data_IF_302124904830
#
_entry.id   IF_302124904830
#
_cell.length_a   1.000
_cell.length_b   1.000
_cell.length_c   1.000
_cell.angle_alpha   90.00
_cell.angle_beta   90.00
_cell.angle_gamma   90.00
#
_symmetry.space_group_name_H-M   'P 1'
#
loop_
_entity.id
_entity.type
_entity.pdbx_description
1 polymer ?
#
# COMPACT_ATOMS: atom_id res chain seq x y z
N UNK A 1 15.71 -66.20 -26.28
CA UNK A 1 16.38 -67.10 -25.23
C UNK A 1 18.00 -67.12 -25.32
N UNK A 2 18.65 -66.62 -24.86
CA UNK A 2 20.05 -66.53 -25.16
C UNK A 2 20.48 -67.93 -25.12
N UNK A 3 21.85 -67.89 -26.83
CA UNK A 3 22.30 -69.65 -26.89
C UNK A 3 23.55 -69.75 -25.42
N UNK A 4 24.17 -68.59 -25.52
CA UNK A 4 25.10 -69.18 -23.99
C UNK A 4 24.17 -69.17 -23.20
N UNK A 5 23.05 -69.13 -22.62
CA UNK A 5 22.19 -69.06 -21.56
C UNK A 5 21.66 -70.66 -21.37
N UNK A 6 21.17 -71.24 -22.91
CA UNK A 6 20.87 -72.80 -22.18
C UNK A 6 22.20 -73.84 -22.59
N UNK A 7 21.52 -74.53 -21.42
CA UNK A 7 22.16 -75.40 -20.92
C UNK A 7 22.43 -76.86 -21.41
N UNK A 8 22.06 -76.91 -23.23
CA UNK A 8 22.41 -77.82 -23.85
C UNK A 8 23.57 -77.20 -24.17
N UNK A 9 23.74 -76.23 -24.64
CA UNK A 9 24.80 -75.38 -25.49
C UNK A 9 25.91 -75.26 -24.33
N UNK A 10 25.85 -74.82 -23.41
CA UNK A 10 26.94 -75.25 -22.10
C UNK A 10 27.29 -77.05 -22.03
N UNK A 11 26.18 -77.56 -21.82
CA UNK A 11 27.02 -78.83 -21.99
C UNK A 11 27.41 -79.39 -22.86
N UNK A 12 27.52 -79.20 -24.25
CA UNK A 12 28.29 -79.42 -25.25
C UNK A 12 29.82 -79.03 -25.02
N UNK A 13 29.35 -77.63 -24.96
CA UNK A 13 30.57 -76.10 -24.77
C UNK A 13 31.97 -77.36 -23.86
N UNK A 14 31.25 -77.71 -22.25
CA UNK A 14 32.15 -78.26 -21.77
C UNK A 14 32.78 -79.65 -21.92
N UNK A 15 32.29 -80.33 -23.08
CA UNK A 15 32.40 -81.31 -23.60
C UNK A 15 33.07 -81.19 -24.77
N UNK A 16 33.15 -80.08 -25.37
CA UNK A 16 34.30 -79.44 -26.37
C UNK A 16 35.34 -79.04 -25.56
N UNK A 17 35.13 -78.47 -24.69
CA UNK A 17 36.59 -78.18 -23.90
C UNK A 17 37.66 -78.94 -23.21
N UNK A 18 37.21 -80.23 -23.18
CA UNK A 18 37.87 -81.23 -22.16
C UNK A 18 38.50 -81.67 -23.70
N UNK A 19 37.85 -82.03 -24.59
CA UNK A 19 38.91 -82.53 -26.08
C UNK A 19 39.77 -81.48 -26.12
N UNK A 20 39.34 -80.27 -26.28
CA UNK A 20 40.21 -78.90 -27.34
C UNK A 20 41.83 -79.06 -26.06
N UNK A 21 41.38 -79.43 -24.44
CA UNK A 21 42.29 -78.99 -23.51
C UNK A 21 42.96 -80.50 -23.47
N UNK A 22 42.62 -81.46 -23.85
CA UNK A 22 43.86 -82.96 -24.03
C UNK A 22 44.13 -83.01 -25.74
N UNK A 23 44.16 -82.27 -26.64
CA UNK A 23 44.44 -82.79 -27.97
C UNK A 23 45.64 -81.42 -28.34
N UNK A 24 45.63 -80.08 -27.33
CA UNK A 24 46.43 -78.92 -27.71
C UNK A 24 47.43 -78.61 -26.57
N UNK A 25 48.46 -79.42 -26.97
CA UNK A 25 49.60 -78.50 -25.87
C UNK A 25 49.79 -77.38 -25.38
N UNK A 26 49.67 -76.72 -23.99
CA UNK A 26 50.10 -75.44 -23.44
C UNK A 26 51.76 -75.35 -23.48
N UNK A 27 51.93 -74.82 -24.60
CA UNK A 27 53.13 -73.68 -24.77
C UNK A 27 53.60 -73.68 -26.14
N UNK A 28 53.42 -72.25 -26.71
CA UNK A 28 54.60 -71.43 -26.74
C UNK A 28 54.42 -70.46 -28.00
N UNK A 29 54.42 -68.84 -27.78
CA UNK A 29 54.28 -67.91 -28.30
C UNK A 29 54.83 -68.49 -29.76
N UNK A 30 54.17 -68.31 -30.97
CA UNK A 30 54.06 -68.66 -32.07
C UNK A 30 55.08 -67.48 -32.74
N UNK A 31 56.13 -66.93 -33.50
CA UNK A 31 56.41 -66.11 -34.40
C UNK A 31 55.64 -66.60 -35.77
N UNK A 32 55.22 -65.21 -35.67
CA UNK A 32 54.21 -64.92 -37.38
C UNK A 32 54.72 -65.07 -38.67
N UNK A 33 55.97 -64.33 -38.32
CA UNK A 33 57.11 -64.60 -39.42
C UNK A 33 58.25 -66.17 -40.00
N UNK A 34 57.85 -66.97 -39.65
CA UNK A 34 58.03 -68.21 -40.38
C UNK A 34 57.03 -69.26 -39.94
N UNK A 35 56.38 -69.27 -41.62
CA UNK A 35 55.12 -70.63 -41.52
C UNK A 35 55.14 -71.16 -43.46
N UNK A 36 56.98 -71.44 -43.14
CA UNK A 36 57.22 -72.21 -44.39
C UNK A 36 56.72 -73.73 -44.81
N UNK A 37 56.73 -74.64 -44.32
CA UNK A 37 55.61 -75.61 -43.85
C UNK A 37 54.38 -75.60 -43.34
N UNK A 38 53.72 -77.12 -43.64
CA UNK A 38 52.25 -77.52 -43.48
C UNK A 38 51.76 -77.74 -41.88
N UNK A 39 53.27 -78.29 -41.39
CA UNK A 39 53.14 -78.26 -39.58
C UNK A 39 53.47 -77.20 -39.16
N UNK A 40 54.36 -76.26 -39.57
CA UNK A 40 54.23 -74.68 -39.06
C UNK A 40 52.81 -74.02 -38.93
N UNK A 41 52.15 -73.97 -40.36
CA UNK A 41 50.96 -73.51 -40.45
C UNK A 41 49.82 -74.49 -39.14
N UNK A 42 50.05 -75.89 -39.24
CA UNK A 42 49.18 -76.50 -38.29
C UNK A 42 49.17 -75.98 -36.78
N UNK A 43 50.90 -75.53 -36.20
CA UNK A 43 50.67 -74.97 -35.02
C UNK A 43 50.24 -73.58 -34.70
N UNK A 44 50.72 -72.90 -35.69
CA UNK A 44 50.19 -71.64 -35.64
C UNK A 44 48.74 -71.60 -35.38
N UNK A 45 47.67 -72.49 -36.58
CA UNK A 45 46.13 -72.47 -35.98
C UNK A 45 45.45 -73.33 -34.44
N UNK A 46 46.65 -74.10 -33.89
CA UNK A 46 46.33 -74.51 -33.15
C UNK A 46 46.66 -73.37 -31.52
N UNK A 47 47.85 -72.92 -32.02
CA UNK A 47 48.26 -71.48 -30.76
C UNK A 47 46.86 -70.61 -30.75
N UNK A 48 46.26 -70.17 -31.83
CA UNK A 48 45.44 -69.46 -31.95
C UNK A 48 44.19 -70.13 -31.16
N UNK A 49 43.66 -71.02 -31.94
CA UNK A 49 42.21 -71.75 -31.57
C UNK A 49 42.85 -71.75 -29.90
N UNK A 50 43.90 -71.95 -29.29
CA UNK A 50 44.04 -72.77 -27.58
C UNK A 50 43.73 -71.03 -27.12
N UNK A 51 44.26 -69.99 -27.70
CA UNK A 51 44.42 -68.77 -27.08
C UNK A 51 42.83 -68.30 -27.41
N UNK A 52 42.01 -68.45 -28.27
CA UNK A 52 41.24 -67.99 -28.43
C UNK A 52 40.02 -68.58 -27.36
N UNK A 53 39.62 -70.05 -27.71
CA UNK A 53 39.11 -71.14 -26.99
C UNK A 53 39.30 -70.52 -25.32
N UNK A 54 40.55 -70.45 -24.75
CA UNK A 54 40.90 -70.56 -23.41
C UNK A 54 39.79 -69.26 -23.26
N UNK A 55 40.00 -67.89 -23.67
CA UNK A 55 39.69 -66.66 -23.54
C UNK A 55 38.04 -67.17 -23.23
N UNK A 56 37.38 -67.54 -24.57
CA UNK A 56 36.19 -68.15 -24.83
C UNK A 56 35.40 -68.20 -23.33
N UNK A 57 36.01 -69.79 -23.28
CA UNK A 57 35.34 -70.62 -21.79
C UNK A 57 35.66 -69.61 -20.80
N UNK A 58 36.89 -69.19 -21.03
CA UNK A 58 36.86 -68.52 -18.97
C UNK A 58 35.76 -67.47 -18.87
N UNK A 59 35.54 -66.43 -20.16
CA UNK A 59 34.29 -65.73 -20.12
C UNK A 59 32.81 -66.23 -19.78
N UNK A 60 32.97 -67.37 -20.19
CA UNK A 60 31.65 -68.02 -20.59
C UNK A 60 31.33 -68.40 -19.20
N UNK A 61 32.19 -69.23 -18.25
CA UNK A 61 32.14 -69.58 -17.25
C UNK A 61 32.16 -68.62 -16.24
N UNK A 62 32.45 -67.33 -16.34
CA UNK A 62 32.65 -66.61 -15.32
C UNK A 62 31.18 -65.55 -14.97
N UNK A 63 30.35 -65.22 -16.38
CA UNK A 63 29.41 -64.53 -16.49
C UNK A 63 29.05 -64.80 -17.71
N UNK A 64 28.39 -65.76 -17.75
CA UNK A 64 27.24 -66.39 -18.79
C UNK A 64 25.95 -65.54 -19.56
N UNK A 65 25.64 -64.79 -18.89
CA UNK A 65 24.49 -63.73 -18.73
C UNK A 65 25.05 -62.80 -19.89
N UNK A 66 26.28 -61.77 -19.10
CA UNK A 66 26.88 -60.90 -19.85
C UNK A 66 27.74 -61.26 -20.75
N UNK A 67 28.46 -62.52 -20.77
CA UNK A 67 28.61 -63.17 -22.35
C UNK A 67 27.54 -63.09 -23.12
N UNK A 68 26.65 -63.34 -22.95
CA UNK A 68 25.01 -63.87 -24.02
C UNK A 68 24.73 -62.42 -24.36
N UNK A 69 24.85 -61.87 -23.41
CA UNK A 69 24.29 -60.17 -23.58
C UNK A 69 25.42 -59.61 -25.23
N UNK A 70 26.53 -59.45 -24.37
CA UNK A 70 27.27 -59.03 -25.20
C UNK A 70 27.85 -59.69 -27.02
N UNK A 71 26.92 -60.63 -26.87
CA UNK A 71 27.22 -61.92 -28.37
C UNK A 71 26.12 -61.66 -29.02
N UNK A 72 25.19 -60.87 -28.82
CA UNK A 72 23.40 -60.83 -29.51
C UNK A 72 23.69 -60.86 -31.29
N UNK A 73 24.13 -59.74 -31.60
CA UNK A 73 25.09 -59.47 -33.15
C UNK A 73 24.86 -61.58 -33.71
N UNK A 74 25.68 -61.87 -33.31
CA UNK A 74 26.19 -63.48 -33.89
C UNK A 74 25.01 -63.67 -33.31
N UNK A 75 24.24 -64.07 -32.34
CA UNK A 75 23.09 -64.90 -31.97
C UNK A 75 22.41 -64.49 -33.33
N UNK A 76 22.02 -63.41 -33.67
CA UNK A 76 21.38 -62.70 -34.58
C UNK A 76 21.45 -63.52 -36.37
N UNK A 77 22.74 -63.78 -37.08
CA UNK A 77 23.01 -63.95 -37.89
C UNK A 77 23.93 -64.68 -37.86
N UNK A 78 24.20 -65.67 -37.00
CA UNK A 78 25.14 -67.10 -36.81
C UNK A 78 24.63 -68.29 -35.92
N UNK A 79 23.17 -67.81 -35.60
CA UNK A 79 23.04 -68.92 -34.37
C UNK A 79 22.98 -70.30 -34.45
N UNK A 80 23.05 -71.34 -35.40
CA UNK A 80 23.92 -72.31 -35.24
C UNK A 80 25.18 -72.62 -35.64
N UNK A 81 25.92 -71.50 -36.39
CA UNK A 81 27.51 -71.42 -36.23
C UNK A 81 28.42 -71.52 -35.48
N UNK A 82 27.71 -71.13 -34.05
CA UNK A 82 28.15 -70.45 -33.19
C UNK A 82 28.16 -71.33 -31.37
N UNK A 83 27.38 -72.36 -31.70
CA UNK A 83 26.96 -73.39 -31.35
C UNK A 83 27.99 -74.46 -31.07
N UNK A 84 29.28 -73.89 -30.47
CA UNK A 84 30.61 -74.82 -30.57
C UNK A 84 30.44 -76.14 -30.12
N UNK A 85 30.40 -76.95 -31.01
CA UNK A 85 30.56 -78.94 -30.65
C UNK A 85 31.78 -79.36 -30.56
N UNK A 86 31.65 -80.35 -30.31
CA UNK A 86 33.20 -81.56 -30.31
C UNK A 86 32.79 -82.01 -31.98
N UNK A 87 31.74 -81.85 -32.79
CA UNK A 87 31.52 -82.34 -33.93
C UNK A 87 32.65 -81.29 -35.29
N UNK A 88 32.14 -80.24 -35.04
CA UNK A 88 32.56 -79.13 -35.75
C UNK A 88 33.86 -78.98 -35.61
N UNK A 89 34.30 -79.42 -34.24
CA UNK A 89 36.16 -78.94 -33.73
C UNK A 89 36.51 -79.83 -34.47
N UNK A 90 36.24 -81.25 -34.78
CA UNK A 90 37.11 -82.09 -35.48
C UNK A 90 37.20 -82.30 -37.17
N UNK A 91 35.44 -82.07 -37.71
CA UNK A 91 35.07 -82.03 -38.63
C UNK A 91 35.86 -81.01 -39.81
N UNK A 92 35.73 -79.61 -39.07
CA UNK A 92 35.92 -78.40 -39.70
C UNK A 92 36.66 -77.47 -38.55
N UNK A 93 38.09 -77.40 -38.46
CA UNK A 93 38.97 -77.20 -37.34
C UNK A 93 39.03 -75.66 -37.49
N UNK A 94 39.32 -75.51 -38.80
CA UNK A 94 39.92 -73.79 -39.09
C UNK A 94 38.34 -73.03 -39.35
N UNK A 95 36.97 -73.58 -39.19
CA UNK A 95 35.89 -72.80 -39.68
C UNK A 95 35.12 -72.69 -38.13
N UNK A 96 35.45 -73.79 -37.67
CA UNK A 96 35.61 -73.43 -35.62
C UNK A 96 36.00 -72.10 -35.37
N UNK A 97 37.41 -71.97 -35.65
CA UNK A 97 38.10 -71.22 -35.42
C UNK A 97 37.83 -69.32 -35.67
N UNK A 98 37.12 -69.93 -37.24
CA UNK A 98 36.65 -68.61 -37.59
C UNK A 98 35.66 -67.89 -36.62
N UNK A 99 34.48 -68.80 -36.82
CA UNK A 99 33.49 -68.46 -35.53
C UNK A 99 33.56 -68.11 -34.81
N UNK A 100 34.61 -68.70 -33.72
CA UNK A 100 35.11 -68.33 -32.42
C UNK A 100 36.05 -66.89 -32.19
N UNK A 101 36.57 -66.52 -33.29
CA UNK A 101 37.21 -64.83 -33.38
C UNK A 101 35.95 -64.35 -33.61
N UNK A 102 35.47 -64.58 -34.23
CA UNK A 102 34.15 -63.63 -34.34
C UNK A 102 33.02 -63.71 -33.76
N UNK A 103 32.63 -64.56 -32.18
CA UNK A 103 32.32 -63.77 -31.68
C UNK A 103 32.86 -63.39 -30.08
N UNK A 104 33.97 -63.79 -30.43
CA UNK A 104 35.36 -63.32 -29.19
C UNK A 104 35.12 -61.53 -29.72
N UNK A 105 35.45 -61.43 -30.83
CA UNK A 105 35.58 -59.85 -31.80
C UNK A 105 34.47 -59.29 -31.28
N UNK A 106 33.24 -59.46 -31.16
CA UNK A 106 31.99 -59.15 -30.92
C UNK A 106 31.92 -58.86 -29.26
N UNK A 107 32.24 -59.68 -28.51
CA UNK A 107 32.34 -59.59 -26.87
C UNK A 107 33.02 -58.17 -27.05
N UNK A 108 34.59 -58.26 -26.99
CA UNK A 108 35.36 -57.55 -26.98
C UNK A 108 35.43 -56.06 -27.44
N UNK A 109 34.13 -56.24 -28.51
CA UNK A 109 33.90 -54.50 -29.22
C UNK A 109 32.66 -53.92 -28.43
N UNK A 110 32.01 -54.89 -27.72
CA UNK A 110 30.98 -54.51 -26.75
C UNK A 110 31.69 -53.83 -25.08
N UNK A 111 32.19 -54.93 -24.90
CA UNK A 111 32.79 -54.81 -23.18
C UNK A 111 33.98 -53.94 -23.42
N UNK A 112 34.86 -53.43 -24.51
CA UNK A 112 35.90 -52.23 -24.47
C UNK A 112 36.84 -53.04 -23.79
N UNK A 113 36.97 -54.21 -23.06
CA UNK A 113 38.02 -55.17 -23.25
C UNK A 113 39.04 -55.34 -23.40
N UNK A 114 40.47 -55.44 -23.85
CA UNK A 114 41.55 -54.68 -24.75
C UNK A 114 41.63 -55.69 -25.43
N UNK A 115 41.28 -56.06 -26.87
CA UNK A 115 41.75 -56.63 -27.74
C UNK A 115 43.57 -56.82 -28.24
N UNK A 116 44.01 -56.31 -26.98
CA UNK A 116 45.33 -56.74 -26.84
C UNK A 116 46.03 -57.90 -26.68
N UNK A 117 46.86 -58.35 -28.00
CA UNK A 117 47.71 -59.06 -28.04
C UNK A 117 47.58 -60.69 -27.20
N UNK A 118 46.89 -61.49 -28.79
CA UNK A 118 47.53 -62.49 -29.06
C UNK A 118 46.80 -63.32 -30.48
N UNK A 119 45.25 -63.29 -30.99
CA UNK A 119 44.37 -63.79 -31.85
C UNK A 119 43.48 -63.41 -32.85
N UNK A 120 43.11 -62.00 -31.93
CA UNK A 120 42.56 -60.59 -33.00
C UNK A 120 42.98 -59.89 -33.63
N UNK A 121 44.57 -59.58 -33.50
CA UNK A 121 45.20 -58.32 -34.22
C UNK A 121 45.36 -58.70 -35.35
N UNK A 122 45.56 -57.20 -36.19
CA UNK A 122 45.27 -57.45 -37.60
C UNK A 122 46.03 -58.19 -38.53
N UNK A 123 47.75 -58.58 -38.05
CA UNK A 123 48.30 -59.73 -38.46
C UNK A 123 48.37 -60.60 -38.41
N UNK A 124 47.73 -61.48 -37.42
CA UNK A 124 47.07 -63.01 -36.81
C UNK A 124 45.71 -63.14 -38.09
N UNK A 125 45.18 -61.83 -37.87
CA UNK A 125 43.79 -62.33 -38.89
C UNK A 125 44.35 -62.21 -40.38
N UNK A 126 45.66 -61.82 -40.37
CA UNK A 126 45.83 -61.25 -41.96
C UNK A 126 46.53 -63.00 -42.35
N UNK A 127 47.73 -63.44 -41.52
CA UNK A 127 47.80 -64.79 -41.13
C UNK A 127 46.97 -65.43 -41.61
N UNK A 128 46.19 -65.81 -41.02
CA UNK A 128 45.27 -67.21 -41.06
C UNK A 128 44.59 -67.05 -42.25
N UNK A 129 44.12 -65.79 -42.60
CA UNK A 129 43.79 -65.66 -43.81
C UNK A 129 44.33 -66.38 -44.97
N UNK A 130 45.38 -65.98 -44.97
CA UNK A 130 46.38 -66.21 -46.20
C UNK A 130 46.79 -67.46 -46.10
N UNK A 131 47.10 -68.21 -45.31
CA UNK A 131 47.55 -69.28 -45.07
C UNK A 131 46.23 -70.61 -45.03
N UNK A 132 44.92 -70.42 -45.34
CA UNK A 132 44.18 -71.31 -44.80
C UNK A 132 42.89 -71.07 -46.26
N UNK A 133 42.93 -70.04 -46.79
CA UNK A 133 41.63 -69.47 -47.80
C UNK A 133 42.12 -69.63 -48.97
N UNK A 134 41.25 -70.71 -49.27
CA UNK A 134 41.49 -71.28 -50.55
C UNK A 134 40.57 -71.24 -51.72
N UNK A 135 40.78 -69.65 -51.83
CA UNK A 135 39.74 -69.12 -52.72
C UNK A 135 37.88 -69.23 -52.87
N UNK A 136 37.69 -70.46 -52.39
CA UNK A 136 35.86 -70.70 -52.34
C UNK A 136 35.32 -71.30 -51.12
N UNK A 137 36.39 -71.24 -49.91
CA UNK A 137 36.07 -71.90 -48.47
C UNK A 137 35.06 -71.14 -48.22
N UNK A 138 33.99 -72.17 -47.94
CA UNK A 138 32.66 -71.23 -47.47
C UNK A 138 32.96 -71.46 -45.80
N UNK A 139 32.37 -70.36 -45.34
CA UNK A 139 32.44 -70.26 -43.90
C UNK A 139 33.90 -69.68 -43.34
N UNK A 140 34.74 -69.37 -44.13
CA UNK A 140 35.95 -68.67 -43.54
C UNK A 140 35.65 -66.87 -43.82
N UNK A 141 35.95 -66.41 -42.34
CA UNK A 141 35.92 -64.82 -42.39
C UNK A 141 36.78 -64.04 -41.55
N UNK A 142 37.74 -64.17 -41.95
CA UNK A 142 39.30 -63.72 -41.06
C UNK A 142 39.41 -62.55 -41.93
N UNK A 143 39.34 -61.96 -42.94
CA UNK A 143 39.45 -61.01 -43.48
C UNK A 143 38.04 -60.14 -42.93
N UNK A 144 37.26 -60.35 -43.37
CA UNK A 144 35.68 -59.88 -42.81
C UNK A 144 35.52 -59.42 -41.31
N UNK A 145 36.03 -60.55 -40.69
CA UNK A 145 36.35 -60.09 -39.05
C UNK A 145 37.07 -58.73 -38.86
N UNK A 146 38.06 -58.76 -39.68
CA UNK A 146 39.50 -57.47 -39.66
C UNK A 146 39.12 -56.28 -40.07
N UNK A 147 38.07 -56.20 -41.04
CA UNK A 147 37.87 -55.34 -41.83
C UNK A 147 36.61 -54.78 -42.12
N UNK A 148 35.41 -55.48 -41.76
CA UNK A 148 33.86 -54.86 -41.67
C UNK A 148 33.35 -54.89 -40.28
N UNK A 149 33.68 -56.14 -39.31
CA UNK A 149 32.90 -56.39 -38.28
C UNK A 149 32.51 -55.30 -37.33
N UNK A 150 33.48 -54.72 -37.08
CA UNK A 150 32.80 -53.81 -36.41
C UNK A 150 32.44 -52.48 -37.18
N UNK A 151 32.35 -52.14 -38.54
CA UNK A 151 31.40 -51.35 -38.94
C UNK A 151 29.92 -51.87 -39.19
N UNK A 152 29.74 -53.58 -39.12
CA UNK A 152 28.38 -54.16 -39.19
C UNK A 152 27.98 -53.98 -37.78
N UNK A 153 28.79 -53.93 -36.34
CA UNK A 153 28.54 -54.19 -35.38
C UNK A 153 27.70 -52.73 -34.93
N UNK A 154 28.26 -51.77 -35.67
CA UNK A 154 27.88 -50.63 -35.24
C UNK A 154 26.62 -49.78 -35.99
N UNK A 155 26.58 -50.31 -37.20
CA UNK A 155 25.18 -50.27 -38.35
C UNK A 155 24.20 -51.18 -37.56
N UNK A 156 24.18 -52.08 -37.12
CA UNK A 156 23.40 -53.18 -36.30
C UNK A 156 22.76 -52.13 -35.06
N UNK A 157 23.48 -51.46 -34.31
CA UNK A 157 23.25 -51.06 -33.16
C UNK A 157 22.41 -49.86 -33.33
N UNK A 158 22.94 -49.10 -34.81
CA UNK A 158 21.73 -47.72 -34.86
C UNK A 158 20.84 -48.16 -35.25
N UNK A 159 20.47 -49.43 -36.08
CA UNK A 159 19.09 -50.03 -36.17
C UNK A 159 18.63 -50.72 -35.05
N UNK A 160 18.70 -51.09 -34.42
CA UNK A 160 18.13 -51.33 -32.85
C UNK A 160 17.22 -50.72 -32.46
N UNK A 161 15.70 -50.96 -32.62
CA UNK A 161 14.49 -49.99 -31.64
C UNK A 161 15.41 -49.58 -30.70
N UNK A 162 15.86 -49.95 -29.82
CA UNK A 162 16.50 -49.14 -28.53
C UNK A 162 17.16 -48.07 -28.89
N UNK A 163 17.81 -48.16 -30.00
CA UNK A 163 18.31 -46.84 -30.39
C UNK A 163 17.80 -45.44 -31.02
N UNK A 164 16.52 -46.22 -32.17
CA UNK A 164 15.54 -45.46 -33.00
C UNK A 164 14.71 -44.72 -31.13
N UNK A 165 14.38 -45.36 -30.52
CA UNK A 165 13.34 -44.86 -29.39
C UNK A 165 14.21 -43.84 -28.31
N UNK A 166 15.00 -44.23 -28.40
CA UNK A 166 16.24 -42.92 -27.94
C UNK A 166 16.66 -41.77 -28.45
N UNK A 167 16.32 -41.83 -29.58
CA UNK A 167 16.56 -40.62 -30.47
C UNK A 167 15.46 -40.30 -30.54
N UNK A 168 14.18 -40.70 -30.67
CA UNK A 168 12.82 -40.42 -30.56
C UNK A 168 12.42 -39.34 -29.11
N UNK A 169 13.00 -40.03 -28.22
CA UNK A 169 13.11 -39.64 -26.81
C UNK A 169 13.72 -37.92 -26.81
N UNK A 170 15.00 -37.90 -27.49
CA UNK A 170 15.87 -36.80 -27.60
C UNK A 170 15.63 -36.00 -28.36
N UNK A 171 14.71 -36.13 -29.77
CA UNK A 171 13.55 -35.69 -30.35
C UNK A 171 12.20 -35.02 -29.66
N UNK A 172 11.96 -35.59 -28.67
CA UNK A 172 10.37 -35.28 -28.17
C UNK A 172 10.77 -34.34 -27.06
N UNK A 173 11.88 -34.68 -26.15
CA UNK A 173 11.98 -33.89 -24.91
C UNK A 173 12.73 -32.25 -25.68
N UNK A 174 13.53 -31.90 -26.92
CA UNK A 174 13.52 -30.85 -27.69
C UNK A 174 12.48 -29.95 -27.63
N UNK A 175 11.36 -30.84 -28.36
CA UNK A 175 10.39 -29.91 -28.25
C UNK A 175 9.11 -29.95 -27.22
N UNK A 176 9.54 -30.82 -26.29
CA UNK A 176 8.67 -30.36 -25.37
C UNK A 176 9.26 -28.80 -24.42
N UNK A 177 10.42 -29.02 -24.55
CA UNK A 177 11.20 -27.76 -24.09
C UNK A 177 11.17 -26.38 -24.69
N UNK A 178 11.24 -26.18 -26.20
CA UNK A 178 10.86 -25.45 -26.52
C UNK A 178 8.79 -24.61 -26.18
N UNK A 179 7.89 -25.99 -26.69
CA UNK A 179 6.58 -25.47 -26.30
C UNK A 179 6.43 -24.67 -24.91
N UNK A 180 7.86 -25.37 -23.85
CA UNK A 180 7.53 -24.55 -22.63
C UNK A 180 7.82 -23.09 -22.63
N UNK A 181 9.19 -22.83 -23.13
CA UNK A 181 9.33 -21.98 -23.70
C UNK A 181 8.77 -20.24 -23.86
N UNK A 182 7.64 -20.89 -24.98
CA UNK A 182 7.02 -19.85 -25.56
C UNK A 182 5.98 -20.20 -24.76
N UNK A 183 5.50 -20.50 -23.85
CA UNK A 183 4.38 -20.27 -23.13
C UNK A 183 4.77 -19.43 -21.42
N UNK A 184 6.11 -19.77 -21.21
CA UNK A 184 7.07 -19.24 -20.27
C UNK A 184 7.11 -17.80 -21.03
N UNK A 185 7.24 -16.97 -21.96
CA UNK A 185 7.23 -16.17 -22.96
C UNK A 185 5.91 -15.34 -23.37
N UNK A 186 4.71 -16.07 -23.18
CA UNK A 186 3.68 -15.62 -23.18
C UNK A 186 2.96 -15.06 -21.77
N UNK A 187 3.36 -15.94 -21.07
CA UNK A 187 2.75 -15.68 -19.77
C UNK A 187 3.79 -14.74 -18.98
N UNK A 188 5.27 -13.97 -19.61
CA UNK A 188 6.10 -13.09 -18.83
C UNK A 188 5.64 -11.75 -19.21
N UNK A 189 5.09 -11.78 -20.72
CA UNK A 189 4.76 -10.74 -21.81
C UNK A 189 3.01 -10.38 -21.64
N UNK A 190 1.99 -11.13 -21.37
CA UNK A 190 0.79 -10.89 -20.72
C UNK A 190 1.63 -10.29 -18.57
N UNK A 191 1.79 -10.68 -18.13
CA UNK A 191 2.04 -10.48 -16.56
C UNK A 191 2.99 -8.93 -16.59
N UNK A 192 3.68 -8.79 -18.04
CA UNK A 192 4.85 -7.61 -17.83
C UNK A 192 3.78 -6.47 -18.39
N UNK A 193 2.38 -6.87 -18.65
CA UNK A 193 1.41 -5.80 -19.58
C UNK A 193 0.76 -5.10 -18.80
N UNK A 194 0.27 -6.52 -18.08
CA UNK A 194 -0.82 -6.34 -16.77
C UNK A 194 -0.10 -5.67 -15.67
N UNK A 195 1.31 -5.63 -15.22
CA UNK A 195 1.41 -5.06 -14.20
C UNK A 195 1.82 -3.69 -14.90
N UNK A 196 2.21 -3.31 -16.10
CA UNK A 196 2.42 -1.82 -17.03
C UNK A 196 0.95 -1.21 -16.69
N UNK A 197 -0.02 -1.59 -16.90
CA UNK A 197 -1.29 -1.34 -16.93
C UNK A 197 -2.10 -0.88 -15.49
N UNK A 198 -1.56 -2.04 -14.31
CA UNK A 198 -1.73 -1.55 -12.78
C UNK A 198 -1.30 -0.07 -12.69
N UNK A 199 -0.03 -0.16 -13.05
CA UNK A 199 0.62 0.70 -12.48
C UNK A 199 0.55 2.40 -13.08
N UNK A 200 0.32 2.31 -14.73
CA UNK A 200 -0.41 3.56 -15.40
C UNK A 200 -1.81 3.86 -14.65
N UNK A 201 -2.76 2.95 -14.52
CA UNK A 201 -4.00 3.26 -14.08
C UNK A 201 -3.99 3.92 -12.21
N UNK A 202 -3.16 3.51 -11.65
CA UNK A 202 -2.93 3.98 -10.24
C UNK A 202 -2.00 5.13 -10.16
N UNK A 203 -1.19 5.09 -11.02
CA UNK A 203 -0.76 6.66 -11.36
C UNK A 203 -1.97 8.26 -11.48
N UNK A 204 -2.47 7.20 -12.61
CA UNK A 204 -3.67 8.38 -13.10
C UNK A 204 -4.81 8.97 -11.71
N UNK A 205 -5.23 7.28 -11.12
CA UNK A 205 -5.90 7.85 -9.95
C UNK A 205 -4.98 8.43 -8.87
N UNK A 206 -4.21 8.45 -8.80
CA UNK A 206 -3.24 9.42 -7.78
C UNK A 206 -3.19 10.80 -8.30
N UNK A 207 -3.22 10.72 -9.30
CA UNK A 207 -3.21 12.47 -9.83
C UNK A 207 -4.22 12.74 -10.32
N UNK A 208 -5.76 12.07 -10.06
CA UNK A 208 -7.22 12.87 -9.99
C UNK A 208 -7.91 13.08 -8.81
N UNK A 209 -7.06 12.14 -7.86
CA UNK A 209 -7.32 12.58 -6.50
C UNK A 209 -6.43 13.71 -5.65
N UNK A 210 -5.32 14.21 -6.13
CA UNK A 210 -4.51 14.89 -5.93
C UNK A 210 -5.39 16.61 -6.58
N UNK A 211 -5.58 16.60 -7.74
CA UNK A 211 -6.59 17.38 -8.30
C UNK A 211 -7.80 17.63 -7.42
N UNK A 212 -8.89 17.01 -7.07
CA UNK A 212 -9.92 17.00 -6.24
C UNK A 212 -9.19 17.54 -4.97
N UNK A 213 -8.46 16.79 -4.22
CA UNK A 213 -7.73 17.02 -2.74
C UNK A 213 -7.59 18.91 -3.14
N UNK A 214 -7.32 19.68 -4.09
CA UNK A 214 -6.97 20.72 -4.66
C UNK A 214 -8.12 21.77 -4.28
N UNK A 215 -8.99 20.69 -5.02
CA UNK A 215 -10.12 21.67 -5.41
C UNK A 215 -10.91 21.84 -4.05
N UNK A 216 -10.97 20.91 -3.33
CA UNK A 216 -11.60 20.91 -1.95
C UNK A 216 -10.76 21.70 -0.69
N UNK A 217 -9.87 21.47 -0.87
CA UNK A 217 -8.61 22.79 0.37
C UNK A 217 -9.18 24.00 -0.26
N UNK A 218 -9.06 24.25 -1.21
CA UNK A 218 -9.84 25.98 -1.91
C UNK A 218 -10.87 26.20 -1.53
N UNK A 219 -12.27 25.15 -1.94
CA UNK A 219 -13.37 25.38 -1.27
C UNK A 219 -13.35 25.94 0.19
N UNK A 220 -13.08 25.01 1.03
CA UNK A 220 -12.63 25.34 2.43
C UNK A 220 -12.10 26.77 2.97
N UNK A 221 -11.04 26.88 2.49
CA UNK A 221 -10.53 28.22 2.43
C UNK A 221 -11.57 28.98 1.84
N UNK A 222 -11.86 29.32 1.22
CA UNK A 222 -13.09 29.90 0.53
C UNK A 222 -14.13 30.07 2.16
N UNK A 223 -15.27 29.09 1.70
CA UNK A 223 -15.87 28.89 3.39
C UNK A 223 -15.38 29.48 4.44
N UNK A 224 -14.48 28.93 4.45
CA UNK A 224 -13.79 29.85 6.29
C UNK A 224 -13.62 31.29 5.75
N UNK A 225 -13.25 31.43 4.89
CA UNK A 225 -13.38 33.10 4.54
C UNK A 225 -14.78 33.70 4.95
N UNK A 226 -16.08 33.42 4.01
CA UNK A 226 -17.36 33.46 4.22
C UNK A 226 -17.80 33.30 5.55
N UNK A 227 -17.36 32.56 6.07
CA UNK A 227 -17.95 32.44 7.75
C UNK A 227 -17.56 33.13 9.29
N UNK A 228 -15.86 33.32 8.57
CA UNK A 228 -15.23 34.26 9.40
C UNK A 228 -15.80 35.99 9.01
N UNK A 229 -16.07 36.47 7.49
CA UNK A 229 -16.86 37.75 7.14
C UNK A 229 -18.11 37.48 7.90
N UNK A 230 -19.44 36.70 7.66
CA UNK A 230 -20.46 36.53 8.53
C UNK A 230 -20.32 36.62 9.77
N UNK A 231 -18.96 36.10 11.03
CA UNK A 231 -19.13 36.14 12.05
C UNK A 231 -18.82 37.79 12.65
N UNK A 232 -17.77 38.56 11.74
CA UNK A 232 -17.80 39.77 11.91
C UNK A 232 -18.83 40.71 11.39
N UNK A 233 -20.09 40.66 11.06
CA UNK A 233 -21.20 41.27 10.82
C UNK A 233 -22.17 40.86 11.82
N UNK A 234 -21.90 39.64 12.05
CA UNK A 234 -23.24 39.10 13.28
C UNK A 234 -22.58 39.80 14.57
N UNK A 235 -21.33 39.88 14.91
CA UNK A 235 -20.74 40.97 16.21
C UNK A 235 -21.23 42.21 15.64
N UNK A 236 -20.66 42.74 14.61
CA UNK A 236 -21.46 44.42 14.34
C UNK A 236 -22.49 44.40 14.64
N UNK A 237 -23.40 43.62 14.09
CA UNK A 237 -25.19 43.65 14.21
C UNK A 237 -25.74 43.67 15.81
N UNK A 238 -24.77 42.85 16.06
CA UNK A 238 -25.78 42.75 18.26
C UNK A 238 -24.77 43.81 18.59
N UNK A 239 -23.76 44.65 18.34
CA UNK A 239 -23.00 45.84 18.95
C UNK A 239 -23.92 46.82 18.99
N UNK A 240 -24.20 46.90 17.66
CA UNK A 240 -25.18 48.25 17.33
C UNK A 240 -26.78 48.29 17.72
N UNK A 241 -26.91 46.75 17.55
CA UNK A 241 -28.19 47.05 17.72
C UNK A 241 -28.98 47.42 18.86
N UNK A 242 -27.98 46.39 19.79
CA UNK A 242 -28.50 47.17 21.76
C UNK A 242 -28.36 48.22 21.97
N UNK A 243 -27.14 48.97 21.70
CA UNK A 243 -26.67 50.22 22.40
C UNK A 243 -27.78 51.66 21.69
N UNK A 244 -27.78 51.29 20.44
CA UNK A 244 -28.41 52.30 20.19
C UNK A 244 -29.76 52.27 20.12
N UNK A 245 -30.57 51.08 20.11
CA UNK A 245 -31.77 50.96 21.07
C UNK A 245 -32.01 51.68 22.07
N UNK A 246 -31.40 51.16 23.24
CA UNK A 246 -30.79 51.69 24.67
C UNK A 246 -30.97 53.25 24.54
N UNK A 247 -29.96 53.71 24.04
CA UNK A 247 -29.97 55.03 23.64
C UNK A 247 -30.80 55.62 23.06
N UNK A 248 -31.54 55.65 21.98
CA UNK A 248 -33.29 55.78 21.34
C UNK A 248 -33.91 55.68 22.54
N UNK A 249 -33.97 54.99 23.18
CA UNK A 249 -35.18 54.82 24.26
C UNK A 249 -34.92 55.77 25.22
N UNK A 250 -33.59 55.69 25.72
CA UNK A 250 -33.55 56.85 26.92
C UNK A 250 -34.11 58.32 26.26
N UNK A 251 -33.47 58.41 25.12
CA UNK A 251 -33.51 59.83 24.82
C UNK A 251 -34.53 60.58 24.28
N UNK A 252 -35.25 59.23 23.95
CA UNK A 252 -37.14 59.56 24.17
C UNK A 252 -37.62 59.91 24.75
N UNK A 253 -37.31 59.31 26.40
CA UNK A 253 -37.80 59.36 27.49
C UNK A 253 -37.06 60.92 28.43
N UNK A 254 -35.68 61.07 27.82
CA UNK A 254 -35.48 62.12 27.97
C UNK A 254 -36.45 63.92 27.52
N UNK A 255 -36.72 63.59 25.94
CA UNK A 255 -37.63 64.06 25.49
C UNK A 255 -38.78 65.31 25.94
N UNK A 256 -39.40 63.68 26.43
CA UNK A 256 -40.60 63.86 26.98
C UNK A 256 -40.90 64.34 28.61
N UNK A 257 -39.50 64.20 29.48
CA UNK A 257 -38.95 64.91 30.86
C UNK A 257 -39.02 66.08 30.50
N UNK A 258 -38.53 66.31 29.50
CA UNK A 258 -37.99 67.83 28.83
C UNK A 258 -39.08 69.20 28.95
N UNK A 259 -40.28 68.33 28.04
CA UNK A 259 -41.15 68.75 27.71
C UNK A 259 -41.97 69.18 28.72
N UNK A 260 -42.40 68.14 29.60
CA UNK A 260 -43.18 67.67 31.11
C UNK A 260 -42.47 69.19 32.28
N UNK A 261 -40.75 69.43 32.29
CA UNK A 261 -40.33 70.69 33.01
C UNK A 261 -40.91 71.67 32.68
N UNK A 262 -40.82 72.04 31.13
CA UNK A 262 -40.82 73.14 30.49
C UNK A 262 -42.73 73.57 31.14
N UNK A 263 -43.72 72.56 30.97
CA UNK A 263 -44.73 73.05 31.47
C UNK A 263 -44.84 73.19 33.00
N UNK A 264 -44.72 72.35 33.69
CA UNK A 264 -44.85 72.66 34.91
C UNK A 264 -43.54 74.42 35.25
N UNK A 265 -42.69 74.60 34.50
CA UNK A 265 -41.72 75.27 34.61
C UNK A 265 -42.26 76.89 34.38
N UNK A 266 -43.14 76.84 33.43
CA UNK A 266 -44.33 77.50 33.06
C UNK A 266 -45.36 77.80 34.24
N UNK A 267 -45.78 77.07 34.76
CA UNK A 267 -46.97 77.29 35.73
C UNK A 267 -46.52 77.76 37.34
N UNK A 268 -45.00 77.13 37.62
CA UNK A 268 -45.16 77.54 38.84
C UNK A 268 -44.55 79.32 38.71
N UNK A 269 -43.89 79.37 37.62
CA UNK A 269 -43.11 81.30 37.32
C UNK A 269 -44.50 82.12 36.96
N UNK A 270 -45.37 81.45 36.78
CA UNK A 270 -46.52 82.33 36.32
C UNK A 270 -47.36 82.05 37.57
N UNK A 271 -47.55 81.49 38.91
CA UNK A 271 -47.93 80.86 40.00
C UNK A 271 -46.80 82.17 40.99
N UNK A 272 -45.66 81.95 40.77
CA UNK A 272 -44.93 82.79 41.49
C UNK A 272 -45.46 84.60 40.70
N UNK A 273 -45.70 84.58 39.68
CA UNK A 273 -46.05 85.40 39.11
C UNK A 273 -47.47 86.38 39.90
N UNK A 274 -48.40 85.42 40.17
CA UNK A 274 -49.90 85.42 40.85
C UNK A 274 -49.43 86.35 42.56
N UNK A 275 -48.41 85.43 43.26
CA UNK A 275 -48.20 85.19 44.14
C UNK A 275 -47.63 86.83 44.34
N UNK A 276 -46.76 87.27 43.80
CA UNK A 276 -46.10 88.88 43.90
C UNK A 276 -47.10 89.66 43.53
N UNK A 277 -48.83 89.67 42.51
CA UNK A 277 -48.97 90.72 42.16
C UNK A 277 -50.54 91.01 43.15
N UNK A 278 -50.81 89.74 43.52
CA UNK A 278 -51.92 89.76 44.01
C UNK A 278 -52.11 90.82 45.34
N UNK A 279 -50.26 91.64 45.94
CA UNK A 279 -51.49 92.04 47.61
C UNK A 279 -50.72 93.49 46.25
N UNK A 280 -50.20 93.66 45.46
CA UNK A 280 -50.00 94.83 44.73
C UNK A 280 -51.02 95.41 44.05
N UNK A 281 -52.23 94.59 43.88
CA UNK A 281 -53.30 94.77 42.81
C UNK A 281 -54.60 95.46 44.14
N UNK A 282 -54.28 94.70 45.48
CA UNK A 282 -55.19 94.95 46.28
C UNK A 282 -54.93 96.24 46.82
N UNK A 283 -53.42 97.04 47.18
CA UNK A 283 -53.02 98.13 47.32
C UNK A 283 -53.58 99.30 45.96
N UNK A 284 -53.50 98.94 45.11
CA UNK A 284 -54.10 99.80 43.66
C UNK A 284 -55.44 100.17 43.58
N UNK A 285 -56.15 98.78 44.07
CA UNK A 285 -57.89 98.97 44.23
C UNK A 285 -57.73 99.94 45.48
N UNK A 286 -57.70 99.40 46.34
CA UNK A 286 -57.45 100.58 47.63
C UNK A 286 -57.62 101.76 47.65
N UNK A 287 -56.35 102.56 46.73
CA UNK A 287 -56.50 103.47 46.66
C UNK A 287 -57.15 104.19 45.61
N UNK A 288 -57.49 103.72 44.50
CA UNK A 288 -58.56 103.96 43.41
C UNK A 288 -59.60 104.23 43.95
N UNK A 289 -60.61 103.24 45.25
CA UNK A 289 -61.70 102.76 45.26
C UNK A 289 -61.96 103.32 46.68
N UNK A 290 -61.42 104.56 47.22
CA UNK A 290 -61.14 104.55 48.97
C UNK A 290 -62.65 104.40 49.41
N UNK A 291 -63.71 104.70 48.39
CA UNK A 291 -65.34 104.20 49.07
C UNK A 291 -65.48 102.58 49.52
N UNK A 292 -64.91 102.03 49.04
CA UNK A 292 -65.71 100.64 49.12
C UNK A 292 -64.76 99.72 50.28
N UNK A 293 -63.83 100.09 50.57
CA UNK A 293 -63.26 99.56 52.20
C UNK A 293 -63.98 100.45 53.58
N UNK A 294 -64.44 99.38 54.28
CA UNK A 294 -64.28 100.26 55.66
C UNK A 294 -63.31 100.82 56.19
N UNK A 295 -63.05 102.09 56.54
CA UNK A 295 -62.04 102.79 57.69
C UNK A 295 -61.78 101.96 59.12
N UNK A 296 -62.99 101.99 59.11
CA UNK A 296 -62.56 100.56 60.89
C UNK A 296 -61.91 99.47 61.10
N UNK A 297 -61.55 99.33 62.20
CA UNK A 297 -60.94 97.99 62.58
C UNK A 297 -61.85 96.66 61.84
N UNK A 298 -62.97 96.85 61.29
CA UNK A 298 -63.63 96.09 60.39
C UNK A 298 -63.07 95.43 59.15
N UNK A 299 -61.46 96.19 58.82
CA UNK A 299 -61.24 96.39 57.77
C UNK A 299 -60.09 94.87 57.97
N UNK A 300 -59.58 94.18 59.22
CA UNK A 300 -58.72 93.17 59.66
C UNK A 300 -59.44 92.06 59.26
N UNK A 301 -60.88 92.02 59.00
CA UNK A 301 -62.02 90.51 58.18
C UNK A 301 -61.95 90.33 57.19
N UNK A 302 -61.09 91.69 56.50
CA UNK A 302 -60.99 91.30 55.17
C UNK A 302 -59.57 90.41 54.81
N UNK A 303 -58.93 91.15 55.83
CA UNK A 303 -57.58 90.33 55.58
C UNK A 303 -57.27 88.64 55.48
N UNK A 304 -57.96 88.52 56.64
CA UNK A 304 -58.27 86.85 56.72
C UNK A 304 -58.78 86.17 55.20
N UNK A 305 -59.26 86.28 54.54
CA UNK A 305 -59.94 85.87 53.60
C UNK A 305 -58.46 85.86 52.09
N UNK A 306 -58.20 86.86 52.44
CA UNK A 306 -57.13 87.40 51.35
C UNK A 306 -55.60 86.40 51.68
N UNK A 307 -55.34 86.98 52.97
CA UNK A 307 -53.92 85.60 53.79
C UNK A 307 -54.59 84.22 53.44
N UNK A 308 -55.36 83.78 53.85
CA UNK A 308 -55.77 82.33 53.04
C UNK A 308 -55.27 81.81 51.78
N UNK A 309 -56.01 82.80 50.63
CA UNK A 309 -55.92 82.43 49.06
C UNK A 309 -54.28 82.77 49.23
N UNK A 310 -53.55 83.63 49.92
CA UNK A 310 -52.22 83.80 49.78
C UNK A 310 -50.82 82.80 50.18
N UNK A 311 -51.78 81.79 51.15
CA UNK A 311 -51.01 80.54 51.64
C UNK A 311 -51.04 79.97 50.93
N UNK A 312 -52.58 79.68 50.01
CA UNK A 312 -52.91 78.70 49.03
C UNK A 312 -52.21 78.61 48.17
N UNK A 313 -51.84 79.93 47.30
CA UNK A 313 -51.05 80.18 46.55
C UNK A 313 -49.56 79.82 46.91
N UNK A 314 -49.13 80.24 47.97
CA UNK A 314 -47.39 79.45 48.43
C UNK A 314 -47.35 78.41 48.49
N UNK A 315 -48.28 77.31 48.88
CA UNK A 315 -48.77 75.84 48.95
C UNK A 315 -48.67 75.46 47.33
N UNK A 316 -49.43 75.82 46.48
CA UNK A 316 -49.17 75.22 45.35
C UNK A 316 -48.22 75.72 44.49
N UNK A 317 -47.58 76.78 44.72
CA UNK A 317 -46.11 77.03 44.28
C UNK A 317 -44.96 76.26 44.77
N UNK A 318 -45.20 76.20 46.22
CA UNK A 318 -44.21 75.04 46.59
C UNK A 318 -44.47 73.79 46.16
N UNK A 319 -45.27 73.37 45.83
CA UNK A 319 -46.01 71.84 45.43
C UNK A 319 -45.28 71.82 43.48
N UNK A 320 -45.64 72.89 42.72
CA UNK A 320 -45.23 72.94 41.86
C UNK A 320 -43.78 72.75 41.54
N UNK A 321 -42.70 74.04 42.73
CA UNK A 321 -41.71 73.86 42.79
C UNK A 321 -40.94 72.24 42.73
N UNK A 322 -41.49 71.74 44.03
CA UNK A 322 -41.21 70.45 44.04
C UNK A 322 -41.33 69.62 43.19
N UNK A 323 -42.35 69.48 42.45
CA UNK A 323 -42.59 69.02 41.07
C UNK A 323 -41.36 68.79 40.21
N UNK A 324 -41.04 70.32 39.55
CA UNK A 324 -40.20 70.67 39.19
C UNK A 324 -38.46 70.01 39.18
N UNK A 325 -38.37 69.92 40.41
CA UNK A 325 -36.62 69.36 41.23
C UNK A 325 -36.96 68.21 40.69
N UNK A 326 -38.30 67.88 41.02
CA UNK A 326 -38.25 66.01 40.76
C UNK A 326 -38.11 65.94 39.51
N UNK A 327 -38.68 66.14 38.68
CA UNK A 327 -38.50 66.06 36.88
C UNK A 327 -37.26 66.11 36.66
N UNK A 328 -36.34 67.16 37.15
CA UNK A 328 -34.75 67.86 36.98
C UNK A 328 -34.00 66.64 37.37
N UNK A 329 -33.83 66.03 38.73
CA UNK A 329 -33.01 64.58 39.26
C UNK A 329 -33.51 63.49 38.25
N UNK A 330 -34.69 63.55 37.89
CA UNK A 330 -35.29 62.15 36.78
C UNK A 330 -34.30 62.45 35.60
N UNK A 331 -34.06 63.50 34.87
CA UNK A 331 -33.45 63.85 33.78
C UNK A 331 -31.83 63.75 34.07
N UNK A 332 -31.28 64.34 35.21
CA UNK A 332 -30.25 63.81 35.24
C UNK A 332 -29.56 62.56 35.45
N UNK A 333 -30.15 61.54 35.97
CA UNK A 333 -30.59 60.46 35.92
C UNK A 333 -30.57 59.60 34.74
N UNK A 334 -31.25 60.39 33.55
CA UNK A 334 -31.45 59.79 32.33
C UNK A 334 -30.01 60.14 31.40
N UNK A 335 -29.71 61.39 31.58
CA UNK A 335 -28.37 61.72 30.87
C UNK A 335 -26.98 60.82 31.59
N UNK A 336 -27.31 60.20 32.54
CA UNK A 336 -25.97 59.59 33.20
C UNK A 336 -26.04 58.20 32.06
N UNK A 337 -27.01 57.58 31.56
CA UNK A 337 -27.47 56.05 31.35
C UNK A 337 -27.19 56.49 29.90
N UNK A 338 -27.79 57.58 29.44
CA UNK A 338 -27.21 58.06 27.89
C UNK A 338 -26.29 58.21 27.53
N UNK A 339 -24.91 58.31 28.60
CA UNK A 339 -23.57 58.75 28.23
C UNK A 339 -22.98 57.28 28.62
N UNK A 340 -23.64 56.81 29.61
CA UNK A 340 -22.89 55.60 29.83
C UNK A 340 -23.26 54.24 28.56
N UNK A 341 -23.88 54.16 27.82
CA UNK A 341 -24.20 53.79 26.82
C UNK A 341 -23.64 54.10 25.27
N UNK A 342 -23.49 55.57 25.32
CA UNK A 342 -22.33 56.04 24.41
C UNK A 342 -20.73 55.53 24.72
N UNK A 343 -20.27 56.20 25.97
CA UNK A 343 -19.25 55.26 26.59
C UNK A 343 -18.95 53.74 26.00
N UNK A 344 -19.59 52.98 26.38
CA UNK A 344 -19.43 51.53 26.55
C UNK A 344 -19.24 51.10 25.22
N UNK A 345 -20.04 51.01 24.38
CA UNK A 345 -19.29 50.70 22.61
C UNK A 345 -17.92 50.67 22.34
N UNK A 346 -17.62 51.97 22.52
CA UNK A 346 -16.04 52.35 22.84
C UNK A 346 -15.04 51.59 23.65
N UNK A 347 -15.31 50.93 24.71
CA UNK A 347 -14.70 50.78 25.85
C UNK A 347 -14.84 49.10 25.42
N UNK A 348 -15.96 48.49 25.09
CA UNK A 348 -15.86 47.08 24.92
C UNK A 348 -15.12 46.57 23.63
N UNK A 349 -15.18 47.44 22.56
CA UNK A 349 -14.27 47.21 21.47
C UNK A 349 -12.56 47.47 22.04
N UNK A 350 -12.24 48.39 23.25
CA UNK A 350 -10.98 48.49 23.62
C UNK A 350 -10.45 47.28 24.69
N UNK A 351 -11.93 47.56 25.18
CA UNK A 351 -11.15 45.06 26.04
C UNK A 351 -11.14 44.06 24.89
N UNK A 352 -12.16 43.90 24.33
CA UNK A 352 -11.43 42.65 23.27
C UNK A 352 -10.16 43.13 22.62
N UNK A 353 -9.65 43.91 22.16
CA UNK A 353 -8.27 44.40 21.88
C UNK A 353 -7.30 43.63 23.10
N UNK A 354 -7.25 44.06 24.61
CA UNK A 354 -6.48 43.41 25.60
C UNK A 354 -6.65 43.03 26.55
N UNK A 355 -7.43 41.72 26.32
CA UNK A 355 -7.76 40.19 26.87
C UNK A 355 -7.95 40.49 28.31
N UNK A 356 -8.86 41.37 28.68
CA UNK A 356 -8.85 41.76 30.42
C UNK A 356 -9.86 40.81 30.97
N UNK A 357 -9.47 39.97 31.76
CA UNK A 357 -10.99 38.78 31.97
C UNK A 357 -11.58 39.43 33.12
N UNK A 358 -11.78 40.52 33.94
CA UNK A 358 -12.52 40.74 34.95
C UNK A 358 -13.92 40.69 34.68
N UNK A 359 -14.88 40.02 35.29
CA UNK A 359 -15.87 40.26 35.18
C UNK A 359 -16.78 41.01 35.61
N UNK A 360 -16.48 41.87 36.73
CA UNK A 360 -17.34 42.80 37.85
C UNK A 360 -17.84 43.87 37.06
N UNK A 361 -17.48 44.42 36.02
CA UNK A 361 -17.23 45.44 35.45
C UNK A 361 -18.81 45.59 34.16
N UNK A 362 -18.69 44.88 34.06
CA UNK A 362 -20.20 44.36 33.25
C UNK A 362 -21.42 44.29 34.15
N UNK A 363 -21.23 43.85 35.37
CA UNK A 363 -22.33 43.58 36.50
C UNK A 363 -22.48 44.74 37.05
N UNK A 364 -21.38 46.03 37.21
CA UNK A 364 -21.61 47.22 37.70
C UNK A 364 -22.32 48.20 36.56
N UNK A 365 -21.94 47.88 35.50
CA UNK A 365 -22.83 48.65 33.96
C UNK A 365 -24.27 48.37 34.10
N UNK A 366 -24.38 46.88 34.70
CA UNK A 366 -26.05 46.27 34.32
C UNK A 366 -26.66 47.08 35.08
N UNK A 367 -25.70 47.22 36.59
CA UNK A 367 -26.86 47.53 37.83
C UNK A 367 -26.74 49.01 37.90
N UNK A 368 -26.11 49.86 36.80
CA UNK A 368 -26.39 51.39 36.86
C UNK A 368 -27.27 51.44 36.06
N UNK A 369 -27.55 50.89 34.75
CA UNK A 369 -28.38 51.04 33.42
C UNK A 369 -29.68 50.74 34.04
N UNK A 370 -29.79 49.73 34.85
CA UNK A 370 -31.14 48.82 35.12
C UNK A 370 -31.52 49.20 36.20
N UNK A 371 -31.28 50.42 36.80
CA UNK A 371 -31.51 50.98 38.46
C UNK A 371 -32.20 51.70 38.06
N UNK A 372 -33.68 52.09 39.14
CA UNK A 372 -35.06 52.76 38.84
C UNK A 372 -34.59 54.05 38.89
N UNK A 373 -35.28 55.26 38.25
CA UNK A 373 -35.40 56.14 38.35
C UNK A 373 -36.16 56.76 39.35
N UNK A 374 -34.87 57.64 40.55
CA UNK A 374 -35.70 57.94 41.13
C UNK A 374 -36.22 59.14 41.43
N UNK A 375 -37.41 59.80 42.26
CA UNK A 375 -38.50 60.67 42.07
C UNK A 375 -37.93 61.65 42.68
N UNK A 376 -36.82 61.15 44.14
CA UNK A 376 -36.22 62.24 45.27
C UNK A 376 -34.96 62.23 45.52
N UNK A 377 -33.99 63.60 45.40
CA UNK A 377 -32.82 63.72 45.66
C UNK A 377 -32.56 63.05 46.77
N UNK A 378 -33.15 63.63 48.11
CA UNK A 378 -32.96 62.39 49.38
C UNK A 378 -32.22 60.68 49.04
N UNK A 379 -32.84 60.11 47.95
CA UNK A 379 -33.00 58.49 47.46
C UNK A 379 -32.09 58.84 46.75
N UNK A 380 -31.53 59.34 46.10
CA UNK A 380 -30.54 59.06 44.89
C UNK A 380 -29.58 57.56 45.41
N UNK A 381 -29.71 56.62 45.24
CA UNK A 381 -28.76 55.45 45.96
C UNK A 381 -27.54 55.46 45.37
N UNK A 382 -26.05 55.19 46.01
CA UNK A 382 -24.94 54.90 44.99
C UNK A 382 -24.76 55.06 43.61
N UNK A 383 -25.47 55.63 42.67
CA UNK A 383 -25.76 56.08 41.39
C UNK A 383 -24.17 56.38 41.42
N UNK A 384 -23.96 57.39 41.72
CA UNK A 384 -22.88 58.67 42.15
C UNK A 384 -21.33 57.90 42.18
N UNK A 385 -21.75 56.89 43.34
CA UNK A 385 -20.13 56.42 44.18
C UNK A 385 -20.00 55.18 42.96
N UNK A 386 -21.12 55.13 41.99
CA UNK A 386 -20.40 53.83 41.20
C UNK A 386 -19.72 54.62 39.91
N UNK A 387 -19.65 55.94 39.72
CA UNK A 387 -19.21 56.63 38.51
C UNK A 387 -17.53 56.76 39.32
N UNK A 388 -17.79 56.82 40.15
CA UNK A 388 -16.27 56.92 41.30
C UNK A 388 -15.21 55.65 41.11
N UNK A 389 -16.30 54.53 41.64
CA UNK A 389 -15.94 53.36 41.11
C UNK A 389 -15.37 52.88 40.03
N UNK A 390 -15.74 53.99 38.53
CA UNK A 390 -15.59 53.23 37.63
C UNK A 390 -14.51 54.37 37.13
N UNK A 391 -14.33 55.43 37.92
CA UNK A 391 -12.85 56.38 37.53
C UNK A 391 -12.06 55.75 38.46
N UNK A 392 -11.86 55.18 39.26
CA UNK A 392 -10.73 54.49 40.24
C UNK A 392 -10.22 53.12 39.57
N UNK A 393 -11.50 52.35 38.71
CA UNK A 393 -11.07 51.41 37.97
C UNK A 393 -10.21 51.61 36.84
N UNK A 394 -10.81 52.23 35.78
CA UNK A 394 -9.95 53.26 35.10
C UNK A 394 -8.43 53.63 35.32
N UNK A 395 -8.44 54.16 36.65
CA UNK A 395 -6.97 54.99 37.10
C UNK A 395 -5.96 53.69 37.37
N UNK A 396 -6.84 52.50 37.88
CA UNK A 396 -5.89 51.52 38.10
C UNK A 396 -5.31 50.55 37.13
N UNK A 397 -6.19 51.11 35.85
CA UNK A 397 -5.61 50.58 34.72
C UNK A 397 -4.40 51.06 33.62
N UNK A 398 -3.52 51.99 34.22
CA UNK A 398 -3.15 52.50 33.80
C UNK A 398 -1.63 52.05 33.61
#
# INVERSE_FOLDING_TARGET
MGIYIDNAVIAEIEKTNILISSKISKNKKHDINNLIDEGEKERFLDFVLWAAWSKFYHFLTLDNYSFDKNTLFNQEYMSEQIRFSRKDYNDQKVVFLSNLLRVMYEYFFWTGKEIGHTFLDYDTLTELHNSFYEGDSIGLQFKWIRDNLSVSLVQWMLKSDDFIKAKSLVMDVDNEIRKLDDVVKEKATSFSSDVSNMYTNAQQTIKQDKETIVHMVDDIKTKVREINALDDKVSRLRTEYNFVGLSSGFNKIKEKKEEELRKVEVYYQNLFGCIFIAPVIVFILHFIKSDFYPTDYSALFLFFPLLTVELALIYFFRLSYLEAKSIRTQLVQIELRLSLCAFIEGYVDYRKKVEMKEPDLFKLFDSMIFSPIQVNENNIPSMFDGVEAIANLVDKVK
#
